data_IF_746226703733
#
_entry.id   IF_746226703733
#
_cell.length_a   1.000
_cell.length_b   1.000
_cell.length_c   1.000
_cell.angle_alpha   90.00
_cell.angle_beta   90.00
_cell.angle_gamma   90.00
#
_symmetry.space_group_name_H-M   'P 1'
#
loop_
_entity.id
_entity.type
_entity.pdbx_description
1 polymer ?
#
# COMPACT_ATOMS: atom_id res chain seq x y z
N UNK A 1 -70.81 -36.76 -65.07
CA UNK A 1 -71.43 -36.55 -64.19
C UNK A 1 -70.82 -34.96 -63.95
N UNK A 2 -71.51 -33.97 -64.75
CA UNK A 2 -71.41 -32.60 -63.54
C UNK A 2 -72.57 -32.43 -63.03
N UNK A 3 -72.87 -31.59 -62.18
CA UNK A 3 -72.88 -30.38 -61.89
C UNK A 3 -72.13 -29.38 -60.88
N UNK A 4 -72.48 -28.27 -61.41
CA UNK A 4 -72.82 -26.38 -60.92
C UNK A 4 -72.15 -25.97 -59.79
N UNK A 5 -71.35 -25.03 -60.14
CA UNK A 5 -71.33 -24.01 -59.16
C UNK A 5 -72.42 -22.55 -58.52
N UNK A 6 -72.49 -22.76 -57.19
CA UNK A 6 -73.13 -21.11 -57.40
C UNK A 6 -72.72 -19.85 -56.69
N UNK A 7 -72.42 -18.93 -57.05
CA UNK A 7 -72.20 -17.35 -57.17
C UNK A 7 -72.47 -17.11 -55.52
N UNK A 8 -72.38 -15.97 -54.79
CA UNK A 8 -71.92 -15.29 -53.50
C UNK A 8 -73.05 -15.02 -53.00
N UNK A 9 -73.34 -15.05 -51.31
CA UNK A 9 -73.71 -14.00 -50.96
C UNK A 9 -72.78 -12.79 -49.66
N UNK A 10 -73.35 -11.78 -50.40
CA UNK A 10 -72.89 -10.12 -50.26
C UNK A 10 -72.98 -10.55 -48.35
N UNK A 11 -72.33 -9.51 -47.41
CA UNK A 11 -72.82 -8.42 -46.68
C UNK A 11 -72.56 -8.75 -45.32
N UNK A 12 -71.61 -7.33 -44.69
CA UNK A 12 -72.12 -7.14 -43.50
C UNK A 12 -70.84 -7.26 -42.14
N UNK A 13 -70.41 -6.68 -41.70
CA UNK A 13 -70.31 -5.18 -40.30
C UNK A 13 -69.58 -6.31 -39.36
N UNK A 14 -67.95 -5.65 -39.59
CA UNK A 14 -67.57 -5.07 -37.96
C UNK A 14 -66.94 -4.00 -37.89
N UNK A 15 -67.87 -3.19 -37.57
CA UNK A 15 -67.84 -1.56 -36.94
C UNK A 15 -66.24 -1.07 -36.91
N UNK A 16 -66.73 0.37 -37.70
CA UNK A 16 -65.80 1.65 -37.76
C UNK A 16 -65.46 1.96 -36.39
N UNK A 17 -65.81 1.72 -35.28
CA UNK A 17 -65.86 2.18 -34.04
C UNK A 17 -64.93 1.93 -33.32
N UNK A 18 -64.36 0.71 -33.70
CA UNK A 18 -63.00 0.77 -33.02
C UNK A 18 -61.97 0.61 -33.52
N UNK A 19 -62.10 0.56 -35.02
CA UNK A 19 -61.01 0.76 -35.34
C UNK A 19 -60.88 2.47 -35.66
N UNK A 20 -62.02 3.48 -35.13
CA UNK A 20 -61.32 4.55 -35.08
C UNK A 20 -61.32 5.27 -33.75
N UNK A 21 -61.27 4.55 -32.71
CA UNK A 21 -60.70 4.29 -31.36
C UNK A 21 -59.17 4.59 -31.06
N UNK A 22 -59.14 3.57 -32.01
CA UNK A 22 -57.56 2.94 -31.91
C UNK A 22 -56.75 4.22 -32.67
N UNK A 23 -57.48 4.03 -33.89
CA UNK A 23 -56.55 5.36 -35.19
C UNK A 23 -56.86 6.75 -33.80
N UNK A 24 -58.06 7.08 -33.45
CA UNK A 24 -58.05 8.58 -32.47
C UNK A 24 -57.16 8.57 -31.55
N UNK A 25 -57.05 7.37 -30.55
CA UNK A 25 -55.58 7.19 -29.91
C UNK A 25 -54.60 7.38 -30.05
N UNK A 26 -53.82 6.77 -31.27
CA UNK A 26 -52.56 6.87 -32.01
C UNK A 26 -52.38 8.31 -32.50
N UNK A 27 -53.61 9.05 -32.68
CA UNK A 27 -53.95 10.64 -33.60
C UNK A 27 -53.46 11.35 -32.13
N UNK A 28 -53.79 10.93 -30.93
CA UNK A 28 -53.92 11.66 -29.85
C UNK A 28 -52.57 11.47 -29.01
N UNK A 29 -51.70 10.51 -29.06
CA UNK A 29 -50.32 10.47 -28.88
C UNK A 29 -49.58 11.93 -29.57
N UNK A 30 -50.05 13.12 -28.67
CA UNK A 30 -49.48 14.53 -28.87
C UNK A 30 -48.23 14.64 -28.86
N UNK A 31 -47.43 14.23 -29.92
CA UNK A 31 -45.81 14.51 -30.57
C UNK A 31 -45.85 16.42 -30.54
N UNK A 32 -46.58 16.89 -29.99
CA UNK A 32 -46.38 18.30 -29.39
C UNK A 32 -45.46 18.68 -29.05
N UNK A 33 -45.04 17.91 -27.42
CA UNK A 33 -44.29 17.82 -26.26
C UNK A 33 -42.85 17.30 -26.93
N UNK A 34 -42.49 16.29 -27.81
CA UNK A 34 -41.66 16.25 -28.27
C UNK A 34 -41.02 16.85 -29.07
N UNK A 35 -41.72 17.37 -29.94
CA UNK A 35 -41.20 18.04 -30.81
C UNK A 35 -41.57 20.10 -29.97
N UNK A 36 -41.55 20.10 -28.73
CA UNK A 36 -41.01 20.98 -28.24
C UNK A 36 -39.79 21.25 -28.32
N UNK A 37 -38.60 22.37 -28.19
CA UNK A 37 -37.90 22.47 -28.21
C UNK A 37 -36.63 22.64 -26.96
N UNK A 38 -38.09 23.53 -26.01
CA UNK A 38 -38.26 22.81 -24.40
C UNK A 38 -37.95 21.52 -23.57
N UNK A 39 -38.63 20.65 -24.20
CA UNK A 39 -38.50 19.19 -23.78
C UNK A 39 -36.74 18.35 -24.18
N UNK A 40 -36.73 19.13 -25.27
CA UNK A 40 -35.18 18.60 -25.81
C UNK A 40 -34.03 18.82 -25.04
N UNK A 41 -34.11 20.38 -24.87
CA UNK A 41 -33.24 21.10 -23.92
C UNK A 41 -33.41 20.66 -22.28
N UNK A 42 -34.42 20.24 -22.08
CA UNK A 42 -34.43 19.97 -20.51
C UNK A 42 -34.06 18.79 -20.65
N UNK A 43 -34.29 17.74 -21.39
CA UNK A 43 -33.35 16.43 -21.42
C UNK A 43 -32.31 16.94 -21.96
N UNK A 44 -31.59 17.47 -23.13
CA UNK A 44 -30.51 17.72 -22.80
C UNK A 44 -29.28 18.02 -21.71
N UNK A 45 -30.28 18.99 -20.46
CA UNK A 45 -29.36 20.00 -19.66
C UNK A 45 -29.62 18.20 -18.37
N UNK A 46 -30.77 17.60 -18.28
CA UNK A 46 -30.63 16.41 -17.77
C UNK A 46 -29.51 14.92 -17.89
N UNK A 47 -29.49 14.87 -19.53
CA UNK A 47 -28.44 13.75 -19.23
C UNK A 47 -27.07 13.95 -19.12
N UNK A 48 -26.21 15.71 -19.72
CA UNK A 48 -25.13 16.56 -19.33
C UNK A 48 -25.37 16.47 -17.63
N UNK A 49 -26.30 17.31 -16.65
CA UNK A 49 -26.19 17.36 -15.64
C UNK A 49 -25.99 16.01 -14.52
N UNK A 50 -26.39 14.53 -15.27
CA UNK A 50 -25.96 13.35 -14.85
C UNK A 50 -24.81 12.74 -15.04
N UNK A 51 -24.26 12.85 -16.32
CA UNK A 51 -23.02 12.75 -16.87
C UNK A 51 -21.78 13.34 -15.69
N UNK A 52 -22.25 14.71 -15.40
CA UNK A 52 -21.77 15.24 -15.01
C UNK A 52 -21.60 14.71 -13.37
N UNK A 53 -22.42 14.81 -12.68
CA UNK A 53 -22.99 13.85 -11.45
C UNK A 53 -21.94 12.90 -11.30
N UNK A 54 -21.94 12.16 -12.29
CA UNK A 54 -21.25 10.68 -12.17
C UNK A 54 -19.73 10.96 -12.04
N UNK A 55 -19.55 12.15 -13.19
CA UNK A 55 -17.92 12.07 -13.58
C UNK A 55 -17.31 12.91 -12.12
N UNK A 56 -18.27 13.96 -11.44
CA UNK A 56 -17.92 14.23 -10.26
C UNK A 56 -17.61 13.24 -8.96
N UNK A 57 -18.42 12.80 -9.04
CA UNK A 57 -18.65 11.52 -7.70
C UNK A 57 -17.30 10.46 -8.35
N UNK A 58 -16.93 10.19 -9.54
CA UNK A 58 -15.73 9.09 -9.80
C UNK A 58 -14.68 9.64 -9.74
N UNK A 59 -14.11 11.18 -10.33
CA UNK A 59 -13.17 11.79 -9.75
C UNK A 59 -12.77 11.81 -7.99
N UNK A 60 -13.81 12.29 -7.23
CA UNK A 60 -13.74 12.07 -6.32
C UNK A 60 -13.23 10.78 -5.59
N UNK A 61 -14.07 9.72 -5.62
CA UNK A 61 -14.10 8.41 -5.26
C UNK A 61 -12.37 7.95 -5.83
N UNK A 62 -11.95 8.54 -6.84
CA UNK A 62 -10.69 7.51 -7.56
C UNK A 62 -9.06 8.81 -6.19
N UNK A 63 -9.56 10.06 -6.17
CA UNK A 63 -8.66 10.83 -5.61
C UNK A 63 -8.62 10.28 -4.18
N UNK A 64 -9.72 10.06 -3.48
CA UNK A 64 -9.59 9.30 -2.08
C UNK A 64 -8.99 7.70 -2.11
N UNK A 65 -9.55 7.42 -3.28
CA UNK A 65 -8.52 6.02 -3.41
C UNK A 65 -7.40 5.75 -3.21
N UNK A 66 -6.53 6.75 -3.92
CA UNK A 66 -4.92 7.45 -4.69
C UNK A 66 -4.64 7.70 -2.80
N UNK A 67 -5.40 8.83 -2.47
CA UNK A 67 -4.80 9.00 -0.63
C UNK A 67 -4.97 8.15 -0.16
N UNK A 68 -5.83 6.94 0.01
CA UNK A 68 -5.76 5.64 0.77
C UNK A 68 -4.62 4.71 0.75
N UNK A 69 -4.62 4.53 -0.82
CA UNK A 69 -2.84 4.19 -0.90
C UNK A 69 -2.15 4.35 -0.62
N UNK A 70 -1.75 5.52 -1.01
CA UNK A 70 -1.05 6.45 -0.74
C UNK A 70 -0.14 6.47 1.51
N UNK A 71 -1.54 6.65 1.64
CA UNK A 71 -0.93 6.49 3.58
C UNK A 71 -0.78 4.77 3.81
N UNK A 72 -1.58 3.96 3.46
CA UNK A 72 -1.34 2.41 3.37
C UNK A 72 0.28 2.30 3.67
N UNK A 73 0.77 3.01 2.45
CA UNK A 73 1.95 2.71 1.86
C UNK A 73 2.83 2.80 3.13
N UNK A 74 2.61 4.24 2.93
CA UNK A 74 3.77 5.23 4.60
C UNK A 74 3.57 4.43 5.67
N UNK A 75 2.08 4.12 6.38
CA UNK A 75 1.54 3.17 7.52
C UNK A 75 2.28 1.78 7.25
N UNK A 76 2.68 0.86 6.68
CA UNK A 76 3.59 -0.09 6.23
C UNK A 76 4.81 0.41 6.46
N UNK A 77 5.50 1.42 5.95
CA UNK A 77 6.65 1.58 5.66
C UNK A 77 7.16 2.56 6.97
N UNK A 78 6.23 2.97 7.42
CA UNK A 78 6.55 3.43 8.95
C UNK A 78 7.41 2.04 10.08
N UNK A 79 5.87 1.08 10.54
CA UNK A 79 6.22 -0.01 10.85
C UNK A 79 7.61 -0.70 10.32
N UNK A 80 7.73 -0.37 9.15
CA UNK A 80 8.88 -1.41 8.60
C UNK A 80 10.33 -1.04 8.56
N UNK A 81 10.07 0.84 8.95
CA UNK A 81 12.02 1.11 9.49
C UNK A 81 11.88 1.19 10.85
N UNK A 82 10.45 0.68 11.97
CA UNK A 82 10.83 0.91 12.87
C UNK A 82 10.86 -0.19 13.37
N UNK A 83 10.70 -1.40 13.13
CA UNK A 83 11.40 -3.00 13.64
C UNK A 83 12.40 -3.17 12.79
N UNK A 84 12.80 -2.53 11.24
CA UNK A 84 14.07 -2.38 11.49
C UNK A 84 15.40 -1.47 12.51
N UNK A 85 14.80 -0.56 13.00
CA UNK A 85 15.26 0.14 13.60
C UNK A 85 15.71 -0.96 15.39
N UNK A 86 14.83 -1.90 15.35
CA UNK A 86 14.70 -1.88 16.96
C UNK A 86 15.46 -3.00 16.92
N UNK A 87 16.01 -4.21 15.78
CA UNK A 87 16.14 -5.54 14.85
C UNK A 87 17.69 -4.65 15.08
N UNK A 88 18.05 -3.33 14.57
CA UNK A 88 19.48 -2.95 13.97
C UNK A 88 19.77 -2.73 15.95
N UNK A 89 19.36 -2.00 16.51
CA UNK A 89 19.67 -1.33 17.60
C UNK A 89 20.31 -2.78 18.43
N UNK A 90 19.69 -4.17 19.03
CA UNK A 90 20.02 -4.78 19.63
C UNK A 90 21.18 -6.04 18.41
N UNK A 91 21.28 -5.59 17.12
CA UNK A 91 22.53 -6.12 17.02
C UNK A 91 23.67 -5.26 17.08
N UNK A 92 23.56 -4.22 16.76
CA UNK A 92 24.42 -3.31 17.36
C UNK A 92 24.91 -3.67 18.61
N UNK A 93 23.95 -3.50 20.08
CA UNK A 93 24.31 -3.70 21.02
C UNK A 93 25.50 -5.11 21.44
N UNK A 94 24.62 -6.19 20.64
CA UNK A 94 25.06 -7.67 20.90
C UNK A 94 26.39 -7.52 20.05
N UNK A 95 26.61 -6.96 19.29
CA UNK A 95 27.93 -7.17 18.62
C UNK A 95 29.10 -5.95 19.39
N UNK A 96 28.77 -4.75 20.06
CA UNK A 96 29.17 -4.04 20.89
C UNK A 96 29.69 -5.16 22.02
N UNK A 97 28.81 -5.84 22.47
CA UNK A 97 29.44 -6.67 23.62
C UNK A 97 30.34 -7.49 23.73
N UNK A 98 30.08 -8.39 21.84
CA UNK A 98 31.10 -9.28 21.56
C UNK A 98 32.02 -8.80 21.35
N UNK A 99 32.50 -7.40 20.37
CA UNK A 99 33.66 -6.82 20.42
C UNK A 99 34.67 -6.33 21.78
N UNK A 100 33.96 -6.14 22.83
CA UNK A 100 34.43 -5.81 24.26
C UNK A 100 34.91 -7.01 24.64
N UNK A 101 34.08 -8.53 24.74
CA UNK A 101 35.04 -9.76 25.04
C UNK A 101 36.69 -10.13 23.92
N UNK A 102 35.60 -9.86 22.70
CA UNK A 102 37.26 -9.50 22.04
C UNK A 102 38.49 -9.35 22.26
N UNK A 103 38.55 -7.96 22.33
CA UNK A 103 39.28 -7.10 23.14
C UNK A 103 40.28 -7.87 24.43
N UNK A 104 39.94 -8.29 25.09
CA UNK A 104 40.24 -9.07 26.05
C UNK A 104 41.25 -9.95 25.65
N UNK A 105 40.76 -10.47 24.30
CA UNK A 105 41.23 -11.90 23.56
C UNK A 105 41.48 -13.01 24.24
N UNK A 106 39.92 -13.44 24.89
CA UNK A 106 40.03 -14.95 25.23
C UNK A 106 40.19 -16.07 24.27
N UNK A 107 40.68 -17.20 25.24
CA UNK A 107 40.65 -18.87 24.32
C UNK A 107 39.19 -18.91 23.31
N UNK A 108 39.56 -20.25 22.54
CA UNK A 108 38.58 -20.09 21.21
C UNK A 108 37.28 -20.57 21.62
N UNK A 109 37.36 -21.73 22.69
CA UNK A 109 36.17 -21.76 23.36
C UNK A 109 35.39 -20.97 23.81
N UNK A 110 35.60 -20.12 24.56
CA UNK A 110 34.92 -18.83 24.70
C UNK A 110 34.05 -17.56 23.90
N UNK A 111 35.20 -17.58 23.22
CA UNK A 111 34.93 -17.00 21.60
C UNK A 111 33.64 -17.95 20.87
N UNK A 112 33.26 -19.23 21.24
CA UNK A 112 32.87 -19.80 20.20
C UNK A 112 31.52 -20.03 21.09
N UNK A 113 31.70 -19.81 22.36
CA UNK A 113 30.64 -19.61 23.12
C UNK A 113 29.67 -18.67 22.91
N UNK A 114 30.08 -17.47 23.26
CA UNK A 114 30.10 -16.35 23.30
C UNK A 114 29.20 -15.63 22.07
N UNK A 115 29.80 -16.46 20.64
CA UNK A 115 29.63 -15.78 19.32
C UNK A 115 28.16 -15.16 19.23
N UNK A 116 27.86 -14.06 19.13
CA UNK A 116 26.75 -13.75 18.97
C UNK A 116 25.83 -14.20 17.49
N UNK A 117 24.74 -14.26 17.29
CA UNK A 117 23.67 -14.74 16.36
C UNK A 117 23.20 -13.44 15.71
N UNK A 118 23.32 -12.59 14.61
CA UNK A 118 22.74 -11.90 14.49
C UNK A 118 21.39 -12.19 14.04
N UNK A 119 20.24 -11.90 14.51
CA UNK A 119 18.59 -11.73 14.06
C UNK A 119 18.60 -10.97 13.10
N UNK A 120 17.78 -11.22 11.78
CA UNK A 120 18.07 -10.84 10.65
C UNK A 120 16.31 -11.00 10.39
N UNK A 121 15.22 -11.39 10.92
CA UNK A 121 13.37 -11.63 11.07
C UNK A 121 13.09 -10.65 9.75
N UNK A 122 13.20 -9.09 10.35
CA UNK A 122 12.72 -8.10 9.83
C UNK A 122 13.44 -7.38 8.34
N UNK A 123 14.78 -7.66 8.32
CA UNK A 123 15.60 -7.52 7.08
C UNK A 123 14.97 -8.58 6.03
N UNK A 124 15.04 -9.75 6.85
CA UNK A 124 14.44 -11.03 5.49
C UNK A 124 13.80 -10.61 5.06
N UNK A 125 12.98 -10.40 5.76
CA UNK A 125 10.91 -10.00 5.74
C UNK A 125 11.00 -9.26 4.47
N UNK A 126 11.65 -7.96 4.49
CA UNK A 126 11.89 -6.41 3.91
C UNK A 126 12.06 -6.71 2.28
N UNK A 127 12.53 -8.00 2.17
CA UNK A 127 12.59 -8.80 0.36
C UNK A 127 11.80 -8.76 -0.66
N UNK A 128 10.22 -9.00 0.89
CA UNK A 128 9.00 -9.82 0.38
C UNK A 128 8.28 -8.51 0.39
N UNK A 129 8.36 -7.58 0.89
CA UNK A 129 7.77 -6.26 1.40
C UNK A 129 7.95 -5.13 0.19
N UNK A 130 6.84 -4.52 -0.58
CA UNK A 130 6.60 -3.65 -1.97
C UNK A 130 6.69 -2.75 -0.90
N UNK A 131 6.60 -2.20 -0.04
CA UNK A 131 7.35 -1.00 0.50
C UNK A 131 8.76 -0.84 0.83
N UNK A 132 9.39 -1.54 0.72
CA UNK A 132 10.82 -1.78 1.21
C UNK A 132 11.79 -0.80 0.18
N UNK A 133 11.29 -0.89 -0.76
CA UNK A 133 11.78 -0.08 -1.61
C UNK A 133 11.56 1.78 -1.12
N UNK A 134 10.35 2.11 -0.98
CA UNK A 134 10.53 3.60 -0.06
C UNK A 134 11.30 4.29 0.98
N UNK A 135 12.42 3.47 1.35
CA UNK A 135 13.08 3.07 2.88
C UNK A 135 14.46 3.66 2.27
N UNK A 136 14.85 4.49 2.35
CA UNK A 136 16.40 5.53 1.81
C UNK A 136 17.36 4.31 1.62
N UNK A 137 17.35 4.12 0.56
CA UNK A 137 18.47 3.03 -0.19
C UNK A 137 19.69 3.14 0.65
N UNK A 138 20.04 4.28 1.27
CA UNK A 138 21.78 4.67 1.99
C UNK A 138 21.76 3.52 3.06
N UNK A 139 20.19 3.98 4.27
CA UNK A 139 20.16 3.30 5.37
C UNK A 139 20.29 1.86 5.19
N UNK A 140 19.79 1.21 4.17
CA UNK A 140 19.38 -0.08 3.73
C UNK A 140 21.09 -0.87 3.08
N UNK A 141 21.68 -0.06 2.40
CA UNK A 141 22.78 -0.36 2.06
C UNK A 141 23.75 0.01 3.31
N UNK A 142 23.49 0.43 4.21
CA UNK A 142 24.61 0.65 5.54
C UNK A 142 24.29 -0.46 6.55
N UNK A 143 23.02 -0.68 6.74
CA UNK A 143 22.71 -1.55 7.63
C UNK A 143 23.07 -3.23 7.05
N UNK A 144 23.03 -3.16 5.74
CA UNK A 144 23.30 -4.72 5.00
C UNK A 144 25.17 -5.14 5.10
N UNK A 145 26.11 -3.60 4.87
CA UNK A 145 27.58 -3.68 5.10
C UNK A 145 27.56 -3.98 6.84
N UNK A 146 27.21 -3.54 7.36
CA UNK A 146 26.99 -3.78 8.95
C UNK A 146 26.71 -5.57 9.02
N UNK A 147 26.02 -5.77 8.57
CA UNK A 147 25.33 -7.58 8.87
C UNK A 147 26.47 -7.86 8.04
N UNK A 148 26.91 -8.27 6.94
CA UNK A 148 27.61 -8.79 6.43
C UNK A 148 29.07 -8.72 7.26
N UNK A 149 29.46 -7.56 7.06
CA UNK A 149 31.06 -6.87 7.78
C UNK A 149 31.17 -7.78 9.39
N UNK A 150 30.33 -7.58 9.92
CA UNK A 150 30.27 -8.16 11.43
C UNK A 150 29.86 -9.83 11.00
N UNK A 151 29.19 -10.51 10.72
CA UNK A 151 29.31 -11.61 10.18
C UNK A 151 31.11 -12.06 10.14
N UNK A 152 31.18 -11.65 9.35
CA UNK A 152 32.52 -11.92 8.47
C UNK A 152 33.80 -11.27 9.97
N UNK A 153 33.97 -10.60 10.05
CA UNK A 153 34.60 -10.33 11.37
C UNK A 153 34.74 -11.66 12.47
N UNK A 154 33.44 -11.82 13.17
CA UNK A 154 33.46 -12.70 14.05
C UNK A 154 33.69 -13.68 13.56
N UNK A 155 33.69 -14.24 12.19
CA UNK A 155 33.93 -16.20 11.93
C UNK A 155 35.53 -15.63 11.56
N UNK A 156 36.26 -14.44 11.43
CA UNK A 156 37.64 -14.70 11.64
C UNK A 156 38.07 -14.81 12.13
N UNK A 157 37.57 -13.87 13.22
CA UNK A 157 37.93 -13.89 14.72
C UNK A 157 37.99 -15.32 15.65
N UNK A 158 36.96 -15.86 15.41
CA UNK A 158 36.64 -17.43 16.02
C UNK A 158 37.59 -18.79 15.04
N UNK A 159 37.56 -18.66 13.85
CA UNK A 159 38.72 -19.17 12.80
C UNK A 159 39.60 -18.96 13.13
N UNK A 160 40.44 -18.10 14.22
CA UNK A 160 41.71 -17.77 14.27
C UNK A 160 42.37 -16.88 12.85
N UNK A 161 41.63 -16.45 11.66
CA UNK A 161 42.22 -16.22 10.47
C UNK A 161 42.64 -14.41 10.68
N UNK A 162 41.99 -13.91 11.55
CA UNK A 162 42.20 -12.56 12.68
C UNK A 162 42.81 -12.85 14.10
N UNK A 163 43.40 -11.38 14.58
CA UNK A 163 43.38 -11.62 15.79
C UNK A 163 42.37 -11.43 16.21
N UNK A 164 41.64 -11.73 17.70
CA UNK A 164 40.61 -10.96 18.19
C UNK A 164 40.95 -10.15 18.85
N UNK A 165 42.12 -8.84 19.27
CA UNK A 165 41.90 -7.55 19.23
C UNK A 165 41.82 -7.03 17.94
N UNK A 166 42.20 -7.10 16.65
CA UNK A 166 41.65 -6.43 15.48
C UNK A 166 40.44 -6.93 15.37
N UNK A 167 40.09 -7.79 15.32
CA UNK A 167 38.83 -8.22 15.15
C UNK A 167 37.61 -7.16 15.98
N UNK A 168 37.72 -7.30 17.64
CA UNK A 168 37.10 -6.04 18.82
C UNK A 168 37.43 -4.90 17.71
N UNK A 169 38.45 -4.52 17.62
CA UNK A 169 38.61 -2.30 16.93
C UNK A 169 37.84 -2.63 15.59
N UNK A 170 37.82 -3.63 15.45
CA UNK A 170 36.52 -3.19 13.63
C UNK A 170 35.74 -3.23 13.62
N UNK A 171 35.30 -4.48 14.48
CA UNK A 171 33.47 -4.61 15.18
C UNK A 171 33.03 -3.32 15.81
N UNK A 172 34.06 -2.84 16.91
CA UNK A 172 33.34 -1.47 17.72
C UNK A 172 33.07 -0.36 17.33
N UNK A 173 34.13 -0.41 16.07
CA UNK A 173 34.10 0.90 14.69
C UNK A 173 32.90 1.04 13.81
N UNK A 174 32.64 -0.27 13.51
CA UNK A 174 31.24 -0.59 12.45
C UNK A 174 30.14 -0.17 13.30
N UNK A 175 29.83 -1.18 14.69
CA UNK A 175 28.69 -0.85 15.67
C UNK A 175 28.70 0.88 15.69
N UNK A 176 29.60 1.34 16.52
CA UNK A 176 29.41 2.84 16.52
C UNK A 176 29.14 3.41 15.81
N UNK A 177 29.79 3.30 14.40
CA UNK A 177 29.40 4.26 13.17
C UNK A 177 27.67 3.75 12.66
N UNK A 178 27.26 3.04 12.87
CA UNK A 178 25.83 2.53 12.62
C UNK A 178 25.24 3.37 13.84
N UNK A 179 25.21 2.92 15.07
CA UNK A 179 24.54 3.87 16.16
C UNK A 179 24.66 5.23 16.18
N UNK A 180 26.30 5.73 15.68
CA UNK A 180 25.80 7.28 15.51
C UNK A 180 25.55 7.75 14.17
N UNK A 181 25.50 7.51 13.15
CA UNK A 181 25.27 7.96 11.81
C UNK A 181 23.48 7.67 11.40
N UNK A 182 24.04 5.62 11.46
CA UNK A 182 22.64 5.04 10.53
C UNK A 182 21.21 5.29 11.39
N UNK A 183 21.05 4.44 12.95
CA UNK A 183 20.04 4.42 13.85
C UNK A 183 19.57 5.78 13.87
N UNK A 184 19.90 6.97 14.05
CA UNK A 184 19.61 8.21 13.97
C UNK A 184 18.75 8.67 13.18
N UNK A 185 19.34 8.56 11.81
CA UNK A 185 18.69 8.88 10.38
C UNK A 185 17.47 7.72 10.28
N UNK A 186 17.28 6.72 10.54
CA UNK A 186 16.87 5.64 10.41
C UNK A 186 15.61 5.84 11.14
N UNK A 187 15.55 6.22 12.62
CA UNK A 187 14.89 6.81 13.20
C UNK A 187 13.69 8.23 13.32
N UNK A 188 14.95 8.88 12.98
CA UNK A 188 14.15 10.17 12.41
C UNK A 188 12.97 10.40 10.38
N UNK A 189 13.47 9.01 10.01
CA UNK A 189 12.89 9.01 8.95
C UNK A 189 11.70 8.06 9.03
N UNK A 190 11.49 7.43 10.27
CA UNK A 190 10.67 6.83 10.77
C UNK A 190 9.46 7.58 11.01
N UNK A 191 9.83 8.46 12.11
CA UNK A 191 9.31 9.37 12.77
C UNK A 191 8.60 11.01 11.68
N UNK A 192 9.61 11.00 10.43
CA UNK A 192 8.95 11.94 9.78
C UNK A 192 7.84 11.37 9.09
N UNK A 193 7.82 10.23 8.68
CA UNK A 193 6.75 9.27 8.07
C UNK A 193 5.00 9.23 9.13
N UNK A 194 5.53 9.34 10.35
CA UNK A 194 4.48 9.62 11.62
C UNK A 194 4.31 10.75 11.66
N UNK A 195 4.90 12.04 11.25
CA UNK A 195 4.74 13.15 11.12
C UNK A 195 3.72 13.67 10.00
N UNK A 196 3.84 13.07 8.93
CA UNK A 196 3.30 13.35 7.69
C UNK A 196 1.47 12.25 7.89
N UNK A 197 1.99 11.41 8.36
CA UNK A 197 0.48 10.57 8.64
C UNK A 197 -0.42 11.54 9.32
N UNK A 198 0.28 12.02 10.92
CA UNK A 198 -0.57 12.52 11.84
C UNK A 198 -1.22 14.24 11.26
N UNK A 199 -0.56 15.01 10.07
CA UNK A 199 -0.69 15.82 9.48
C UNK A 199 -2.14 15.47 8.66
N UNK A 200 -2.32 14.29 8.08
CA UNK A 200 -3.17 13.75 7.51
C UNK A 200 -4.21 13.36 8.34
N UNK A 201 -4.49 13.13 9.62
CA UNK A 201 -4.97 12.83 10.30
C UNK A 201 -5.44 10.91 10.68
N UNK A 202 -4.28 10.32 10.32
CA UNK A 202 -3.67 9.18 10.72
C UNK A 202 -2.90 8.94 11.57
N UNK A 203 -3.67 8.26 12.38
CA UNK A 203 -2.76 8.10 14.08
C UNK A 203 -1.85 6.38 13.80
N UNK A 204 -0.33 6.84 13.75
CA UNK A 204 0.41 5.68 13.65
C UNK A 204 1.69 5.42 15.19
N UNK A 205 1.63 4.72 15.54
CA UNK A 205 2.21 4.40 17.21
C UNK A 205 2.44 3.06 17.27
N UNK A 206 3.42 2.92 18.11
CA UNK A 206 3.26 1.23 19.08
C UNK A 206 2.57 0.92 19.95
N UNK A 207 1.69 -0.06 20.20
CA UNK A 207 0.78 -0.30 21.25
C UNK A 207 1.28 -0.09 22.48
N UNK A 208 2.52 0.55 22.87
CA UNK A 208 3.23 1.39 23.76
C UNK A 208 3.02 2.96 24.04
N UNK A 209 2.71 3.37 22.96
CA UNK A 209 2.19 4.92 22.78
C UNK A 209 0.97 5.24 22.89
N UNK A 210 0.22 4.56 22.40
CA UNK A 210 -1.12 4.71 22.53
C UNK A 210 -1.49 3.98 24.16
N UNK A 211 -0.95 4.43 24.66
CA UNK A 211 -1.40 4.11 26.52
C UNK A 211 -1.20 5.59 27.13
N UNK A 212 -0.22 6.22 26.65
CA UNK A 212 -0.40 7.74 26.69
C UNK A 212 -1.07 8.94 25.87
N UNK A 213 -1.80 8.50 25.37
CA UNK A 213 -2.85 9.46 25.11
C UNK A 213 -4.03 9.40 25.59
N UNK A 214 -4.50 9.37 26.51
CA UNK A 214 -5.36 9.74 27.33
C UNK A 214 -5.44 10.69 29.18
#
# INVERSE_FOLDING_TARGET
MEPTNPAPPNNNSKNPATTQKLAQALKTVDNKELKSTGFWLNQFFMVISTIFGVYLAAQSGLEQALKFDNFSKMEDNYYLRTSLFDEVTDNVKSVSEYAALLAKSPPKSEMEYFKPTLEKYIWQTMQYSPTTLETPSELLTQIRRFYSRSEFLINAAVSRKTSAKHAASELKKIAEQLKTTTLPRLKNSAEQLKKELQQNDISVGSLKELTHAN
#
